data_IF_370688860126
#
_entry.id   IF_370688860126
#
_cell.length_a   1.000
_cell.length_b   1.000
_cell.length_c   1.000
_cell.angle_alpha   90.00
_cell.angle_beta   90.00
_cell.angle_gamma   90.00
#
_symmetry.space_group_name_H-M   'P 1'
#
loop_
_entity.id
_entity.type
_entity.pdbx_description
1 polymer ?
#
# COMPACT_ATOMS: atom_id res chain seq x y z
N UNK A 1 -3.28 29.67 -8.47
CA UNK A 1 -2.85 28.07 -7.62
C UNK A 1 -2.23 27.58 -8.55
N UNK A 2 -0.79 27.99 -8.69
CA UNK A 2 0.05 26.97 -9.24
C UNK A 2 0.45 25.63 -8.60
N UNK A 3 -0.39 24.34 -8.86
CA UNK A 3 -0.38 23.05 -8.16
C UNK A 3 1.11 22.88 -8.13
N UNK A 4 2.21 22.63 -7.72
CA UNK A 4 3.53 22.25 -7.51
C UNK A 4 3.67 20.88 -8.54
N UNK A 5 4.45 21.53 -9.35
CA UNK A 5 4.67 20.31 -10.86
C UNK A 5 5.35 19.15 -10.36
N UNK A 6 6.75 19.82 -9.65
CA UNK A 6 7.64 18.72 -8.92
C UNK A 6 7.93 17.44 -8.62
N UNK A 7 6.74 17.31 -7.72
CA UNK A 7 6.13 15.90 -7.22
C UNK A 7 5.56 15.29 -8.33
N UNK A 8 4.70 15.58 -9.21
CA UNK A 8 3.83 15.08 -10.21
C UNK A 8 5.03 14.33 -11.43
N UNK A 9 5.76 15.62 -11.34
CA UNK A 9 6.72 14.62 -12.48
C UNK A 9 8.51 14.15 -11.83
N UNK A 10 8.34 14.04 -10.48
CA UNK A 10 9.23 13.14 -10.07
C UNK A 10 8.48 11.59 -9.58
N UNK A 11 7.55 12.01 -9.36
CA UNK A 11 6.81 10.35 -9.15
C UNK A 11 6.28 9.57 -10.72
N UNK A 12 6.28 10.67 -11.65
CA UNK A 12 6.16 9.73 -13.17
C UNK A 12 7.84 9.56 -13.84
N UNK A 13 8.90 9.99 -12.46
CA UNK A 13 10.08 9.40 -13.74
C UNK A 13 10.52 7.43 -13.66
N UNK A 14 10.72 7.16 -14.51
CA UNK A 14 10.84 5.84 -14.64
C UNK A 14 11.76 4.68 -13.26
N UNK A 15 12.76 5.74 -13.05
CA UNK A 15 13.21 5.60 -11.71
C UNK A 15 12.55 5.38 -10.37
N UNK A 16 12.05 6.26 -10.05
CA UNK A 16 10.60 6.39 -9.13
C UNK A 16 9.82 5.43 -9.10
N UNK A 17 9.03 5.33 -10.30
CA UNK A 17 8.06 3.96 -10.82
C UNK A 17 8.42 2.48 -10.78
N UNK A 18 10.07 2.34 -10.78
CA UNK A 18 10.63 0.94 -10.54
C UNK A 18 11.02 0.83 -9.14
N UNK A 19 11.33 1.60 -8.43
CA UNK A 19 11.88 1.38 -7.11
C UNK A 19 10.79 0.99 -5.99
N UNK A 20 10.81 0.15 -5.56
CA UNK A 20 10.12 -0.63 -4.20
C UNK A 20 10.23 0.06 -3.05
N UNK A 21 9.11 -0.13 -2.67
CA UNK A 21 9.47 0.63 -1.16
C UNK A 21 10.14 -0.22 -0.22
N UNK A 22 10.64 0.78 0.63
CA UNK A 22 11.54 0.14 1.73
C UNK A 22 10.54 -0.80 2.59
N UNK A 23 9.23 -0.79 3.14
CA UNK A 23 8.08 -1.33 3.35
C UNK A 23 8.41 -3.09 2.74
N UNK A 24 7.93 -3.32 0.85
CA UNK A 24 8.22 -4.40 0.60
C UNK A 24 9.33 -4.77 0.32
N UNK A 25 10.76 -4.13 0.11
CA UNK A 25 11.63 -4.97 0.02
C UNK A 25 12.61 -6.06 1.61
N UNK A 26 11.63 -5.08 2.77
CA UNK A 26 12.03 -5.88 4.29
C UNK A 26 11.45 -6.95 4.35
N UNK A 27 10.08 -6.43 3.36
CA UNK A 27 9.22 -7.92 3.84
C UNK A 27 9.87 -9.57 3.16
N UNK A 28 9.65 -8.69 1.24
CA UNK A 28 10.40 -10.10 0.76
C UNK A 28 11.91 -10.22 0.98
N UNK A 29 12.93 -9.74 1.92
CA UNK A 29 13.77 -9.87 2.33
C UNK A 29 13.94 -11.00 2.91
N UNK A 30 12.65 -10.86 3.93
CA UNK A 30 11.88 -12.22 5.39
C UNK A 30 12.02 -13.45 4.47
N UNK A 31 11.57 -13.21 3.31
CA UNK A 31 10.87 -14.44 2.67
C UNK A 31 9.53 -14.39 2.42
N UNK A 32 8.90 -13.43 2.55
CA UNK A 32 7.41 -12.99 2.82
C UNK A 32 6.79 -12.45 1.36
N UNK A 33 5.68 -12.54 1.12
CA UNK A 33 4.89 -11.74 0.18
C UNK A 33 4.54 -10.36 0.74
N UNK A 34 5.01 -9.53 0.09
CA UNK A 34 3.99 -8.34 0.00
C UNK A 34 2.43 -8.18 -0.76
N UNK A 35 1.84 -8.03 -0.27
CA UNK A 35 0.66 -7.98 -0.89
C UNK A 35 0.07 -6.45 -0.87
N UNK A 36 -0.28 -5.52 -2.14
CA UNK A 36 -1.14 -4.42 -2.10
C UNK A 36 -1.89 -4.24 -2.19
N UNK A 37 -2.68 -3.84 -1.74
CA UNK A 37 -4.13 -3.76 -1.63
C UNK A 37 -4.96 -2.35 -2.02
N UNK A 38 -5.81 -2.16 -2.99
CA UNK A 38 -6.44 -0.99 -3.62
C UNK A 38 -7.02 0.15 -2.31
N UNK A 39 -6.46 1.63 -2.29
CA UNK A 39 -6.87 2.44 -1.72
C UNK A 39 -8.06 2.72 -1.44
N UNK A 40 -8.30 2.88 -0.44
CA UNK A 40 -10.15 3.07 -0.20
C UNK A 40 -11.33 2.14 -0.26
N UNK A 41 -10.49 1.26 -0.59
CA UNK A 41 -11.52 -0.48 -0.77
C UNK A 41 -11.24 -1.07 0.40
N UNK A 42 -11.63 -0.77 1.55
CA UNK A 42 -11.61 -1.59 2.75
C UNK A 42 -12.39 -2.85 2.57
N UNK A 43 -13.26 -3.37 2.20
CA UNK A 43 -13.82 -4.35 1.65
C UNK A 43 -13.49 -5.36 1.05
N UNK A 44 -12.16 -4.91 0.36
CA UNK A 44 -11.04 -5.85 0.14
C UNK A 44 -9.90 -6.58 0.83
N UNK A 45 -10.09 -5.89 2.20
CA UNK A 45 -8.76 -6.14 3.12
C UNK A 45 -10.09 -7.20 3.92
N UNK A 46 -9.00 -8.01 3.63
CA UNK A 46 -9.48 -9.55 4.75
C UNK A 46 -9.77 -9.11 6.28
N UNK A 47 -8.82 -8.70 6.55
CA UNK A 47 -8.33 -8.50 8.07
C UNK A 47 -9.88 -7.71 8.47
N UNK A 48 -10.40 -6.84 7.95
CA UNK A 48 -11.58 -6.07 8.38
C UNK A 48 -13.03 -6.74 8.51
N UNK A 49 -13.04 -8.17 7.80
CA UNK A 49 -14.13 -8.95 8.16
C UNK A 49 -13.47 -9.86 9.60
N UNK A 50 -12.77 -9.87 9.46
CA UNK A 50 -11.97 -11.13 11.24
C UNK A 50 -12.80 -9.56 11.80
N UNK A 51 -11.90 -8.97 12.33
CA UNK A 51 -12.27 -7.36 12.92
C UNK A 51 -13.60 -7.33 13.30
N UNK A 52 -14.14 -7.44 12.41
CA UNK A 52 -15.93 -7.37 11.88
C UNK A 52 -16.55 -8.37 13.01
N UNK A 53 -16.00 -9.85 12.11
CA UNK A 53 -16.64 -11.13 13.44
C UNK A 53 -16.32 -10.80 14.73
N UNK A 54 -14.71 -10.67 15.10
CA UNK A 54 -14.47 -10.30 16.48
C UNK A 54 -15.60 -9.25 17.28
N UNK A 55 -15.73 -8.35 16.77
CA UNK A 55 -16.34 -7.35 17.25
C UNK A 55 -17.93 -7.83 17.98
N UNK A 56 -18.43 -9.10 17.17
CA UNK A 56 -20.08 -9.58 17.17
C UNK A 56 -19.82 -10.25 18.36
N UNK A 57 -18.86 -10.86 18.75
CA UNK A 57 -18.98 -12.05 19.69
C UNK A 57 -17.73 -11.59 21.04
N UNK A 58 -17.53 -10.25 20.68
CA UNK A 58 -16.64 -9.48 21.98
C UNK A 58 -18.67 -8.76 22.67
#
# INVERSE_FOLDING_TARGET
AILCCNKWILELQPDFQAQKSLVQETIEATGHMCIFLLKFHCELNFIEYFWGKVKRYI
#
